data_IF_087581745836
#
_entry.id   IF_087581745836
#
_cell.length_a   1.000
_cell.length_b   1.000
_cell.length_c   1.000
_cell.angle_alpha   90.00
_cell.angle_beta   90.00
_cell.angle_gamma   90.00
#
_symmetry.space_group_name_H-M   'P 1'
#
loop_
_entity.id
_entity.type
_entity.pdbx_description
1 polymer ?
#
# COMPACT_ATOMS: atom_id res chain seq x y z
N UNK A 1 -3.75 -12.33 21.90
CA UNK A 1 -4.20 -11.29 20.74
C UNK A 1 -4.78 -12.09 19.24
N UNK A 2 -5.87 -11.96 18.90
CA UNK A 2 -6.26 -12.61 17.38
C UNK A 2 -5.15 -11.87 16.55
N UNK A 3 -4.72 -12.97 15.69
CA UNK A 3 -3.73 -12.66 14.41
C UNK A 3 -4.72 -11.54 13.89
N UNK A 4 -4.02 -10.55 13.11
CA UNK A 4 -4.64 -9.27 12.33
C UNK A 4 -4.39 -9.55 10.96
N UNK A 5 -3.77 -10.81 10.43
CA UNK A 5 -3.52 -11.78 9.25
C UNK A 5 -4.87 -11.60 8.68
N UNK A 6 -5.22 -10.58 7.91
CA UNK A 6 -6.23 -10.93 6.71
C UNK A 6 -5.72 -12.19 5.47
N UNK A 7 -6.69 -12.97 5.07
CA UNK A 7 -6.42 -13.82 3.77
C UNK A 7 -6.76 -13.50 3.02
N UNK A 8 -6.25 -13.56 1.92
CA UNK A 8 -6.79 -13.70 0.23
C UNK A 8 -6.01 -14.85 -0.67
N UNK A 9 -7.13 -15.26 -1.56
CA UNK A 9 -6.28 -16.38 -2.13
C UNK A 9 -6.69 -15.91 -3.68
N UNK A 10 -5.39 -15.70 -4.50
CA UNK A 10 -4.81 -15.41 -6.11
C UNK A 10 -4.57 -17.03 -6.77
N UNK A 11 -5.06 -16.86 -8.08
CA UNK A 11 -4.62 -18.23 -8.74
C UNK A 11 -4.26 -19.12 -8.01
N UNK A 12 -5.05 -19.85 -7.41
CA UNK A 12 -4.74 -21.10 -6.32
C UNK A 12 -4.08 -20.79 -4.79
N UNK A 13 -3.07 -19.36 -4.97
CA UNK A 13 -2.13 -19.79 -4.26
C UNK A 13 -2.69 -18.41 -2.89
N UNK A 14 -2.36 -18.86 -1.54
CA UNK A 14 -3.22 -17.98 -0.05
C UNK A 14 -1.68 -17.28 -0.16
N UNK A 15 -2.50 -15.80 0.12
CA UNK A 15 -1.60 -14.80 1.08
C UNK A 15 -2.34 -14.65 1.88
N UNK A 16 -1.63 -13.95 3.05
CA UNK A 16 -1.93 -13.73 4.12
C UNK A 16 -0.46 -11.80 4.18
N UNK A 17 -1.79 -10.96 4.63
CA UNK A 17 -1.29 -9.69 4.70
C UNK A 17 -2.04 -9.15 5.53
N UNK A 18 -0.98 -7.85 6.14
CA UNK A 18 -1.54 -6.51 7.60
C UNK A 18 -1.14 -6.24 7.23
N UNK A 19 -2.01 -4.37 7.20
CA UNK A 19 -1.86 -3.68 6.99
C UNK A 19 -1.51 -2.85 8.15
N UNK A 20 -0.69 -1.65 8.32
CA UNK A 20 -0.52 -1.05 9.62
C UNK A 20 0.24 0.51 9.51
N UNK A 21 -0.47 1.23 10.22
CA UNK A 21 0.23 2.64 10.24
C UNK A 21 0.59 3.09 11.10
N UNK A 22 1.59 4.13 10.35
CA UNK A 22 2.93 5.03 11.37
C UNK A 22 2.63 6.11 11.07
N UNK A 23 2.63 7.02 12.50
CA UNK A 23 2.47 8.77 11.74
C UNK A 23 3.79 9.04 12.53
N UNK A 24 4.33 9.83 12.12
CA UNK A 24 5.47 10.94 12.03
C UNK A 24 5.61 12.15 12.16
N UNK A 25 5.46 12.49 13.73
CA UNK A 25 5.09 13.90 14.27
C UNK A 25 6.07 15.00 13.74
N UNK A 26 7.31 14.48 13.68
CA UNK A 26 8.19 15.51 13.39
C UNK A 26 8.48 16.24 12.06
N UNK A 27 7.58 15.22 10.71
CA UNK A 27 7.49 15.31 9.57
C UNK A 27 5.53 15.81 8.67
N UNK A 28 5.00 15.60 10.23
CA UNK A 28 3.43 15.70 9.58
C UNK A 28 3.40 14.60 8.77
N UNK A 29 4.07 13.28 8.67
CA UNK A 29 3.69 12.16 7.53
C UNK A 29 3.64 11.23 7.62
N UNK A 30 2.71 10.25 7.59
CA UNK A 30 2.00 9.10 7.38
C UNK A 30 2.52 7.55 6.96
N UNK A 31 2.97 6.44 7.35
CA UNK A 31 3.93 5.80 6.63
C UNK A 31 2.27 4.33 6.89
N UNK A 32 1.57 4.21 5.89
CA UNK A 32 1.23 3.00 5.90
C UNK A 32 2.03 1.80 5.27
N UNK A 33 1.86 0.89 6.32
CA UNK A 33 3.08 0.00 5.43
C UNK A 33 1.90 -1.47 5.01
N UNK A 34 1.97 -2.04 4.11
CA UNK A 34 1.39 -3.69 4.06
C UNK A 34 2.48 -4.39 3.81
N UNK A 35 2.36 -5.37 4.78
CA UNK A 35 3.32 -6.88 4.27
C UNK A 35 2.32 -7.53 3.96
N UNK A 36 2.75 -8.77 3.05
CA UNK A 36 2.21 -9.80 2.80
C UNK A 36 2.92 -10.79 2.48
N UNK A 37 2.72 -11.85 2.80
CA UNK A 37 3.44 -13.21 3.10
C UNK A 37 2.49 -14.55 1.89
N UNK A 38 3.31 -15.29 1.21
CA UNK A 38 2.62 -16.27 1.09
C UNK A 38 2.51 -17.44 1.60
N UNK A 39 1.25 -18.45 1.53
CA UNK A 39 0.97 -19.30 3.02
C UNK A 39 2.03 -20.25 2.97
N UNK A 40 2.87 -20.48 4.00
CA UNK A 40 3.81 -21.47 4.39
C UNK A 40 5.16 -20.57 4.16
N UNK A 41 5.19 -19.22 3.66
CA UNK A 41 6.95 -18.73 3.85
C UNK A 41 6.59 -17.16 4.45
N UNK A 42 6.69 -17.41 5.75
CA UNK A 42 6.61 -16.02 6.38
C UNK A 42 7.57 -15.63 6.61
N UNK A 43 8.84 -15.94 6.25
CA UNK A 43 10.07 -14.82 6.82
C UNK A 43 10.57 -14.37 6.11
N UNK A 44 9.50 -14.54 4.40
CA UNK A 44 10.35 -13.55 2.89
C UNK A 44 8.91 -12.50 2.68
N UNK A 45 8.87 -11.99 3.63
CA UNK A 45 7.65 -10.89 3.04
C UNK A 45 7.79 -9.69 2.01
N UNK A 46 6.73 -9.55 1.18
CA UNK A 46 6.56 -8.43 0.35
C UNK A 46 5.84 -7.24 1.55
N UNK A 47 7.15 -5.81 1.20
CA UNK A 47 6.74 -5.22 2.03
C UNK A 47 6.67 -4.07 1.49
N UNK A 48 5.25 -3.41 1.36
CA UNK A 48 5.48 -2.12 0.39
C UNK A 48 4.77 -0.84 1.62
N UNK A 49 5.90 0.02 1.79
CA UNK A 49 5.86 1.51 2.32
C UNK A 49 4.71 2.51 1.23
N UNK A 50 3.91 3.09 1.93
CA UNK A 50 3.11 4.54 1.48
C UNK A 50 3.71 5.84 2.19
N UNK A 51 4.66 6.28 2.58
CA UNK A 51 4.40 7.57 2.79
C UNK A 51 3.85 8.27 2.36
N UNK A 52 2.81 9.19 3.13
CA UNK A 52 1.90 10.13 2.84
C UNK A 52 1.78 11.11 3.83
N UNK A 53 1.13 12.62 3.28
CA UNK A 53 0.93 13.39 4.41
C UNK A 53 -0.29 12.75 5.21
N UNK A 54 -0.18 12.93 6.58
CA UNK A 54 -1.30 12.57 7.65
C UNK A 54 -2.17 14.03 7.34
N UNK A 55 -3.65 13.65 7.23
CA UNK A 55 -4.36 14.27 7.03
C UNK A 55 -5.22 14.74 8.67
N UNK A 56 -4.95 16.03 9.20
CA UNK A 56 -5.67 16.50 10.40
C UNK A 56 -6.52 15.52 10.93
N UNK A 57 -7.85 15.64 9.50
CA UNK A 57 -9.22 15.48 10.12
C UNK A 57 -9.33 13.74 9.48
N UNK A 58 -8.55 13.17 8.68
CA UNK A 58 -8.83 11.50 8.54
C UNK A 58 -8.03 10.47 8.61
N UNK A 59 -6.42 10.93 9.18
CA UNK A 59 -5.51 10.30 9.85
C UNK A 59 -4.78 10.12 8.14
N UNK A 60 -4.50 8.41 8.19
CA UNK A 60 -3.97 7.92 7.04
C UNK A 60 -4.93 7.79 5.77
N UNK A 61 -4.80 8.42 4.90
CA UNK A 61 -5.58 9.06 3.97
C UNK A 61 -6.07 7.68 3.05
N UNK A 62 -5.00 6.91 2.74
CA UNK A 62 -5.13 5.58 1.98
C UNK A 62 -5.69 4.39 2.72
N UNK A 63 -5.81 4.37 4.31
CA UNK A 63 -6.50 4.14 5.74
C UNK A 63 -8.28 4.18 5.23
N UNK A 64 -7.93 5.42 5.17
CA UNK A 64 -9.90 5.90 5.19
C UNK A 64 -10.66 5.76 3.92
N UNK A 65 -9.97 5.74 2.30
CA UNK A 65 -10.23 6.23 1.33
C UNK A 65 -10.08 7.64 0.97
N UNK A 66 -9.63 8.07 -0.06
CA UNK A 66 -9.67 9.19 -1.08
C UNK A 66 -9.51 8.62 -2.58
N UNK A 67 -10.33 10.10 -2.94
CA UNK A 67 -10.65 10.00 -4.16
C UNK A 67 -9.42 10.65 -5.12
N UNK A 68 -8.84 9.25 -5.81
CA UNK A 68 -8.02 9.62 -7.06
C UNK A 68 -8.52 9.45 -8.31
N UNK A 69 -7.49 10.30 -8.92
CA UNK A 69 -8.00 9.74 -10.63
C UNK A 69 -6.82 8.50 -11.32
N UNK A 70 -7.59 7.67 -12.18
CA UNK A 70 -6.61 6.66 -12.39
C UNK A 70 -6.70 6.72 -14.38
N UNK A 71 -5.60 7.11 -14.57
CA UNK A 71 -4.85 7.68 -16.11
C UNK A 71 -5.31 6.21 -16.74
N UNK A 72 -5.11 4.89 -16.39
CA UNK A 72 -5.46 3.70 -17.23
C UNK A 72 -6.88 3.53 -17.47
N UNK A 73 -8.07 4.17 -16.49
CA UNK A 73 -9.46 3.88 -17.11
C UNK A 73 -10.09 5.16 -17.00
N UNK A 74 -9.30 6.32 -16.86
CA UNK A 74 -9.91 7.60 -17.16
C UNK A 74 -10.96 8.03 -16.56
N UNK A 75 -10.84 7.34 -15.14
CA UNK A 75 -12.34 7.43 -13.95
C UNK A 75 -11.50 7.93 -12.50
N UNK A 76 -12.28 8.94 -11.87
CA UNK A 76 -11.90 8.52 -10.37
C UNK A 76 -12.62 7.48 -9.46
N UNK A 77 -11.69 7.20 -8.51
CA UNK A 77 -12.35 5.89 -7.64
C UNK A 77 -11.99 6.53 -6.63
N UNK A 78 -12.60 5.86 -5.67
CA UNK A 78 -12.01 5.94 -3.73
C UNK A 78 -10.79 5.03 -3.59
N UNK A 79 -9.63 4.72 -3.20
CA UNK A 79 -8.92 4.15 -3.25
C UNK A 79 -8.80 4.08 -1.61
N UNK A 80 -8.81 2.98 -0.85
CA UNK A 80 -8.68 2.34 0.27
C UNK A 80 -8.03 1.13 0.44
N UNK A 81 -6.60 1.13 1.00
CA UNK A 81 -5.59 0.18 0.82
C UNK A 81 -6.18 -0.84 2.01
N UNK A 82 -7.49 -0.74 2.51
CA UNK A 82 -7.79 -1.96 3.09
C UNK A 82 -8.58 -2.80 2.65
N UNK A 83 -9.32 -2.41 1.39
CA UNK A 83 -10.00 -3.06 0.63
C UNK A 83 -9.62 -4.26 -0.15
N UNK A 84 -9.49 -5.60 -0.16
CA UNK A 84 -9.38 -6.67 -0.94
C UNK A 84 -8.77 -6.74 -2.49
N UNK A 85 -9.27 -5.57 -2.89
CA UNK A 85 -9.14 -5.66 -4.35
C UNK A 85 -7.44 -4.77 -4.60
N UNK A 86 -7.25 -3.83 -3.79
CA UNK A 86 -6.20 -3.35 -4.02
C UNK A 86 -4.98 -4.39 -3.29
N UNK A 87 -5.50 -4.52 -2.58
CA UNK A 87 -3.90 -6.21 -2.20
C UNK A 87 -4.09 -7.13 -3.05
N UNK A 88 -4.98 -7.39 -3.80
CA UNK A 88 -5.28 -8.25 -5.20
C UNK A 88 -3.96 -7.62 -6.50
N UNK A 89 -4.08 -6.67 -6.50
CA UNK A 89 -3.64 -5.46 -7.53
C UNK A 89 -1.72 -5.51 -7.00
N UNK A 90 -1.36 -4.97 -5.82
CA UNK A 90 -0.24 -4.81 -5.20
C UNK A 90 0.62 -6.35 -5.54
N UNK A 91 -0.15 -7.37 -4.91
CA UNK A 91 0.54 -8.82 -5.00
C UNK A 91 1.08 -9.30 -6.11
N UNK A 92 -0.40 -8.88 -7.15
CA UNK A 92 0.32 -9.02 -8.56
C UNK A 92 1.14 -8.02 -9.19
N UNK A 93 1.40 -6.91 -8.70
CA UNK A 93 2.45 -6.07 -9.51
C UNK A 93 4.10 -6.74 -8.94
N UNK A 94 3.98 -7.01 -7.36
CA UNK A 94 4.61 -7.34 -6.80
C UNK A 94 5.57 -9.20 -7.12
N UNK A 95 4.66 -10.22 -7.59
CA UNK A 95 4.89 -11.17 -8.30
C UNK A 95 5.76 -10.55 -9.88
N UNK A 96 5.19 -9.36 -10.46
CA UNK A 96 5.30 -9.02 -12.16
C UNK A 96 6.94 -8.71 -11.79
N UNK A 97 7.09 -8.04 -10.33
CA UNK A 97 8.85 -7.27 -10.14
C UNK A 97 9.74 -8.17 -9.57
N UNK A 98 9.21 -9.63 -9.24
CA UNK A 98 10.52 -10.63 -9.03
C UNK A 98 9.83 -10.88 -7.51
N UNK A 99 8.82 -10.94 -6.98
CA UNK A 99 9.03 -11.17 -5.30
C UNK A 99 8.34 -12.75 -5.50
N UNK A 100 8.26 -13.79 -5.47
CA UNK A 100 7.63 -14.63 -5.46
C UNK A 100 6.95 -15.33 -4.19
N UNK A 101 7.31 -14.57 -2.89
CA UNK A 101 7.16 -15.43 -1.84
C UNK A 101 7.71 -15.87 -1.11
N UNK A 102 8.69 -17.00 -1.48
CA UNK A 102 9.61 -17.36 -1.21
C UNK A 102 11.34 -17.09 -0.98
N UNK A 103 11.75 -15.90 -1.49
CA UNK A 103 12.66 -15.62 -2.10
C UNK A 103 12.81 -13.79 -1.00
N UNK A 104 13.62 -13.28 -0.55
CA UNK A 104 13.69 -12.43 -0.30
C UNK A 104 13.79 -11.11 -0.93
N UNK A 105 12.93 -9.82 -1.23
CA UNK A 105 12.72 -8.40 -1.89
C UNK A 105 13.35 -7.66 -0.89
N UNK A 106 13.78 -6.14 -1.27
CA UNK A 106 14.03 -5.37 -0.57
C UNK A 106 12.12 -4.51 -0.53
N UNK A 107 12.34 -3.88 0.58
CA UNK A 107 10.93 -2.51 0.87
C UNK A 107 10.39 -1.83 -0.49
N UNK A 108 9.32 -2.11 -0.77
CA UNK A 108 9.06 -1.86 -1.82
C UNK A 108 8.28 0.07 -1.71
N UNK A 109 8.50 0.85 -2.66
CA UNK A 109 7.95 2.35 -2.45
C UNK A 109 6.41 1.63 -2.88
N UNK A 110 5.44 2.55 -2.37
CA UNK A 110 3.45 2.05 -2.34
C UNK A 110 3.90 3.27 -3.47
N UNK A 111 3.89 4.50 -3.50
CA UNK A 111 3.76 5.72 -4.04
C UNK A 111 3.68 5.26 -5.70
N UNK A 112 4.82 4.33 -6.08
CA UNK A 112 5.34 3.85 -7.06
C UNK A 112 4.33 3.03 -7.81
N UNK A 113 3.76 2.03 -6.74
CA UNK A 113 2.81 0.83 -7.03
C UNK A 113 1.44 1.50 -7.57
N UNK A 114 0.83 2.29 -6.82
CA UNK A 114 0.00 3.48 -8.06
C UNK A 114 0.16 4.22 -8.89
N UNK A 115 1.46 4.34 -8.92
CA UNK A 115 1.91 4.94 -10.35
C UNK A 115 1.69 4.73 -11.15
N UNK A 116 2.34 2.88 -10.94
CA UNK A 116 2.08 2.01 -11.90
C UNK A 116 0.83 1.31 -12.14
N UNK A 117 -0.09 1.42 -11.42
CA UNK A 117 -1.83 1.30 -11.55
C UNK A 117 -2.30 2.06 -11.60
N UNK A 118 -1.74 3.37 -12.59
CA UNK A 118 -2.13 4.20 -13.04
C UNK A 118 -3.25 5.21 -12.31
N UNK A 119 -2.76 5.52 -11.10
CA UNK A 119 -3.27 6.36 -9.95
C UNK A 119 -2.37 7.67 -10.26
N UNK A 120 -2.43 8.82 -10.25
CA UNK A 120 -2.80 10.06 -9.76
C UNK A 120 -2.19 10.32 -7.99
N UNK A 121 -0.88 10.38 -7.85
CA UNK A 121 -0.15 10.24 -6.35
C UNK A 121 -0.32 11.66 -5.82
N UNK A 122 -0.27 12.84 -6.41
CA UNK A 122 0.28 14.06 -6.36
C UNK A 122 -0.55 14.66 -4.69
N UNK A 123 -2.01 14.45 -5.25
CA UNK A 123 -2.36 14.34 -3.70
C UNK A 123 -2.46 13.74 -2.36
N UNK A 124 -0.97 12.62 -2.42
CA UNK A 124 -0.25 12.47 -1.39
C UNK A 124 0.70 12.73 -1.14
N UNK A 125 1.05 13.46 -1.55
CA UNK A 125 2.88 13.85 -1.61
C UNK A 125 2.50 15.01 -0.35
N UNK A 126 3.91 14.91 0.75
CA UNK A 126 3.90 16.10 1.29
C UNK A 126 3.56 17.27 0.46
N UNK A 127 3.22 18.49 0.89
CA UNK A 127 3.34 19.81 0.23
C UNK A 127 4.94 20.46 0.95
N UNK A 128 5.50 20.38 0.23
CA UNK A 128 6.81 20.91 0.25
C UNK A 128 6.34 22.29 0.98
N UNK A 129 6.40 22.68 2.58
CA UNK A 129 6.56 24.06 3.13
C UNK A 129 7.81 24.23 2.47
N UNK A 130 7.37 25.86 1.39
CA UNK A 130 7.87 26.70 1.32
C UNK A 130 8.37 27.18 2.22
N UNK A 131 9.48 27.29 2.10
CA UNK A 131 11.09 28.02 3.34
C UNK A 131 10.62 28.91 2.83
N UNK A 132 9.67 30.30 3.13
CA UNK A 132 9.77 31.47 3.77
C UNK A 132 10.57 32.04 4.54
#
# INVERSE_FOLDING_TARGET
>A
MKSKLRKITINNLIYLYVVTDKYHHQTSTNTLTIKIFLAGHKQTPLIIDFLTLDHIYMGQVLKSGIKMYNYNRSEEEIVNLNEPKYIRELILLGRAKGWEGANKVEKQNGLHYLETLGYDVNILLPIEKAIE
#
